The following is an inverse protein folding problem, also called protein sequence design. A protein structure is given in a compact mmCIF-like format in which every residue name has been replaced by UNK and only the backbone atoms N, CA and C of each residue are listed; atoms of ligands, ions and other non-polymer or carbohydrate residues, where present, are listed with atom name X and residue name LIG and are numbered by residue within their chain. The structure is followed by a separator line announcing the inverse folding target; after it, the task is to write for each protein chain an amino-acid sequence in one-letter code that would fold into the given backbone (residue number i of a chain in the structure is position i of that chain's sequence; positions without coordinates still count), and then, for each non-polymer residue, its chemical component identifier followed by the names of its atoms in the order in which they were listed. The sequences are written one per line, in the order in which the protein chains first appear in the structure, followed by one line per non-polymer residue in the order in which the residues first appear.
data_IF_032225500912
#
_entry.id   IF_032225500912
#
_cell.length_a   1.000
_cell.length_b   1.000
_cell.length_c   1.000
_cell.angle_alpha   90.00
_cell.angle_beta   90.00
_cell.angle_gamma   90.00
#
_symmetry.space_group_name_H-M   'P 1'
#
loop_
_entity.id
_entity.type
_entity.pdbx_description
1 polymer ?
#
# COMPACT_ATOMS: atom_id res chain seq x y z
N UNK A 1 -10.19 -16.81 -15.60
CA UNK A 1 -10.43 -15.70 -16.19
C UNK A 1 -11.58 -15.11 -17.20
N UNK A 2 -10.67 -15.70 -18.45
CA UNK A 2 -11.82 -16.10 -19.72
C UNK A 2 -13.18 -16.50 -19.54
N UNK A 3 -12.91 -18.08 -18.95
CA UNK A 3 -14.76 -18.70 -18.83
C UNK A 3 -15.51 -18.13 -17.77
N UNK A 4 -15.65 -17.35 -16.93
CA UNK A 4 -15.58 -16.49 -16.03
C UNK A 4 -16.69 -15.77 -17.02
N UNK A 5 -16.10 -14.64 -17.57
CA UNK A 5 -16.52 -13.74 -18.95
C UNK A 5 -17.31 -14.61 -19.69
N UNK A 6 -16.88 -15.81 -20.19
CA UNK A 6 -17.87 -16.04 -21.32
C UNK A 6 -19.41 -17.23 -20.42
N UNK A 7 -19.34 -17.67 -19.51
CA UNK A 7 -20.53 -17.73 -18.40
C UNK A 7 -20.97 -16.49 -18.24
N UNK A 8 -20.38 -15.89 -18.11
CA UNK A 8 -21.43 -14.40 -17.20
C UNK A 8 -22.40 -14.12 -18.88
N UNK A 9 -21.41 -14.13 -20.07
CA UNK A 9 -22.28 -13.63 -21.44
C UNK A 9 -23.03 -14.77 -21.94
N UNK A 10 -23.35 -16.02 -21.48
CA UNK A 10 -24.07 -16.74 -22.02
C UNK A 10 -25.24 -16.40 -20.87
N UNK A 11 -24.87 -16.10 -19.81
CA UNK A 11 -26.50 -15.77 -19.26
C UNK A 11 -26.79 -17.23 -18.63
N UNK A 12 -26.23 -18.00 -18.21
CA UNK A 12 -26.67 -19.34 -17.97
C UNK A 12 -26.70 -19.53 -16.16
N UNK A 13 -26.01 -18.24 -15.93
CA UNK A 13 -26.00 -17.86 -14.35
C UNK A 13 -27.78 -17.50 -13.96
N UNK A 14 -28.14 -16.75 -14.53
CA UNK A 14 -29.76 -16.23 -14.43
C UNK A 14 -30.71 -17.54 -13.61
N UNK A 15 -30.22 -18.95 -14.75
CA UNK A 15 -31.30 -19.43 -14.14
C UNK A 15 -31.47 -19.97 -12.39
N UNK A 16 -30.53 -19.64 -11.77
CA UNK A 16 -30.87 -19.58 -10.27
C UNK A 16 -30.97 -18.29 -10.05
N UNK A 17 -31.43 -18.19 -8.49
CA UNK A 17 -32.62 -17.30 -8.10
C UNK A 17 -31.59 -16.28 -7.71
N UNK A 18 -30.28 -15.45 -8.53
CA UNK A 18 -29.56 -14.54 -8.05
C UNK A 18 -29.86 -13.17 -8.87
N UNK A 19 -29.45 -12.29 -8.09
CA UNK A 19 -29.77 -10.58 -8.96
C UNK A 19 -28.22 -10.30 -9.46
N UNK A 20 -27.82 -10.58 -9.38
CA UNK A 20 -26.26 -10.26 -10.35
C UNK A 20 -25.61 -11.69 -9.71
N UNK A 21 -24.15 -11.33 -11.14
CA UNK A 21 -23.11 -12.45 -11.66
C UNK A 21 -22.42 -12.36 -10.09
N UNK A 22 -22.05 -11.34 -9.95
CA UNK A 22 -21.20 -11.23 -9.18
C UNK A 22 -21.48 -12.07 -7.62
N UNK A 23 -22.87 -12.19 -7.01
CA UNK A 23 -23.57 -12.85 -6.19
C UNK A 23 -23.66 -14.15 -6.35
N UNK A 24 -24.05 -14.16 -7.75
CA UNK A 24 -23.52 -16.00 -8.16
C UNK A 24 -22.03 -16.51 -7.98
N UNK A 25 -21.45 -15.63 -8.47
CA UNK A 25 -20.16 -16.24 -8.36
C UNK A 25 -19.61 -16.08 -7.20
N UNK A 26 -19.78 -15.35 -6.16
CA UNK A 26 -19.70 -15.30 -5.10
C UNK A 26 -20.19 -17.02 -3.88
N UNK A 27 -21.51 -16.90 -4.24
CA UNK A 27 -21.90 -17.89 -3.69
C UNK A 27 -21.61 -19.26 -4.63
N UNK A 28 -21.51 -19.38 -5.51
CA UNK A 28 -21.16 -20.61 -6.25
C UNK A 28 -19.83 -21.74 -5.90
N UNK A 29 -18.69 -20.38 -6.18
CA UNK A 29 -17.57 -20.50 -5.62
C UNK A 29 -17.03 -20.16 -4.47
N UNK A 30 -17.87 -19.97 -3.47
CA UNK A 30 -17.70 -19.30 -1.39
C UNK A 30 -16.51 -18.44 -1.79
N UNK A 31 -16.92 -17.12 -2.43
CA UNK A 31 -15.89 -16.49 -2.52
C UNK A 31 -16.06 -14.84 -1.91
N UNK A 32 -15.67 -14.03 -0.90
CA UNK A 32 -15.68 -13.14 -0.91
C UNK A 32 -16.80 -12.25 -1.56
N UNK A 33 -17.36 -11.46 -1.30
CA UNK A 33 -18.11 -10.28 -2.66
C UNK A 33 -17.03 -9.50 -3.18
N UNK A 34 -16.11 -9.07 -2.28
CA UNK A 34 -15.37 -8.39 -2.93
C UNK A 34 -14.13 -8.73 -4.30
N UNK A 35 -14.16 -9.98 -3.52
CA UNK A 35 -13.03 -10.97 -4.43
C UNK A 35 -13.93 -11.14 -5.93
N UNK A 36 -15.43 -11.93 -5.71
CA UNK A 36 -15.76 -11.50 -6.78
C UNK A 36 -16.18 -11.02 -7.93
N UNK A 37 -16.56 -9.70 -7.16
CA UNK A 37 -16.75 -8.35 -7.86
C UNK A 37 -15.54 -7.75 -8.38
N UNK A 38 -14.33 -8.02 -8.15
CA UNK A 38 -13.31 -8.39 -8.80
C UNK A 38 -12.93 -9.36 -9.80
N UNK A 39 -12.69 -10.09 -9.54
CA UNK A 39 -12.75 -11.53 -10.51
C UNK A 39 -13.90 -11.37 -11.53
N UNK A 40 -15.09 -10.76 -11.80
CA UNK A 40 -16.09 -10.74 -12.66
C UNK A 40 -15.65 -9.11 -13.20
N UNK A 41 -15.37 -8.18 -12.71
CA UNK A 41 -14.39 -6.89 -13.59
C UNK A 41 -13.34 -6.93 -14.51
N UNK A 42 -12.41 -7.92 -13.64
CA UNK A 42 -11.33 -8.44 -14.25
C UNK A 42 -11.65 -9.11 -15.57
N UNK A 43 -12.66 -10.54 -15.42
CA UNK A 43 -13.28 -11.21 -16.90
C UNK A 43 -13.83 -10.24 -17.58
N UNK A 44 -14.50 -9.31 -17.37
CA UNK A 44 -14.91 -8.64 -18.37
C UNK A 44 -14.31 -7.59 -19.27
N UNK A 45 -13.13 -6.64 -18.20
CA UNK A 45 -12.53 -6.18 -18.87
C UNK A 45 -11.29 -6.68 -20.38
N UNK A 46 -11.27 -8.03 -19.77
CA UNK A 46 -10.61 -9.04 -20.68
C UNK A 46 -11.50 -9.22 -21.81
N UNK A 47 -12.62 -9.45 -21.45
CA UNK A 47 -13.29 -9.91 -23.08
C UNK A 47 -14.20 -8.68 -23.59
N UNK A 48 -14.48 -7.23 -23.38
CA UNK A 48 -14.71 -6.41 -23.54
C UNK A 48 -13.49 -5.65 -24.08
N UNK A 49 -12.43 -5.26 -23.49
CA UNK A 49 -11.17 -4.17 -23.91
C UNK A 49 -10.07 -4.71 -24.36
N UNK A 50 -9.58 -6.06 -23.97
CA UNK A 50 -8.20 -7.22 -23.83
C UNK A 50 -8.43 -8.13 -24.96
N UNK A 51 -9.09 -8.43 -25.86
CA UNK A 51 -9.47 -9.74 -26.68
C UNK A 51 -7.97 -9.89 -26.87
N UNK A 52 -6.60 -9.68 -27.41
CA UNK A 52 -5.30 -10.58 -28.02
C UNK A 52 -4.86 -10.53 -26.37
N UNK A 53 -4.63 -9.94 -25.28
CA UNK A 53 -4.49 -10.77 -23.88
C UNK A 53 -5.77 -11.61 -23.92
N UNK A 54 -6.75 -12.02 -23.43
CA UNK A 54 -7.60 -12.99 -23.89
C UNK A 54 -6.97 -14.13 -24.34
N UNK A 55 -6.73 -14.26 -25.83
CA UNK A 55 -6.31 -15.47 -26.47
C UNK A 55 -5.07 -15.39 -25.89
N UNK A 56 -4.02 -15.00 -25.62
CA UNK A 56 -2.92 -15.13 -24.82
C UNK A 56 -3.01 -16.07 -23.61
N UNK A 57 -3.91 -15.63 -22.64
CA UNK A 57 -3.74 -16.37 -21.55
C UNK A 57 -4.68 -17.95 -21.03
N UNK A 58 -5.39 -17.49 -22.95
CA UNK A 58 -6.00 -19.16 -23.21
C UNK A 58 -5.23 -19.81 -23.66
N UNK A 59 -4.14 -19.62 -24.21
CA UNK A 59 -3.23 -20.00 -25.08
C UNK A 59 -2.24 -20.28 -24.12
N UNK A 60 -2.23 -19.91 -22.98
CA UNK A 60 -1.27 -20.34 -22.05
C UNK A 60 0.41 -19.80 -22.15
N UNK A 61 0.58 -18.44 -22.55
CA UNK A 61 1.19 -17.50 -23.46
C UNK A 61 2.13 -16.41 -22.20
N UNK A 62 0.90 -16.55 -21.51
CA UNK A 62 0.90 -15.28 -20.73
C UNK A 62 0.41 -15.76 -19.06
N UNK A 63 1.00 -15.46 -18.06
CA UNK A 63 0.61 -15.40 -16.67
C UNK A 63 -0.56 -15.03 -16.17
N UNK A 64 -1.50 -15.44 -15.06
CA UNK A 64 -2.35 -14.66 -14.72
C UNK A 64 -2.30 -13.23 -13.86
N UNK A 65 -0.72 -13.27 -13.23
CA UNK A 65 0.05 -11.44 -13.46
C UNK A 65 -0.16 -10.68 -14.12
N UNK A 66 0.22 -11.33 -15.53
CA UNK A 66 0.52 -10.16 -16.52
C UNK A 66 -1.18 -9.94 -17.38
N UNK A 67 -1.92 -10.69 -17.30
CA UNK A 67 -3.37 -10.81 -17.38
C UNK A 67 -4.14 -9.65 -16.27
N UNK A 68 -3.23 -9.55 -14.40
CA UNK A 68 -4.21 -8.41 -13.67
C UNK A 68 -3.42 -7.12 -14.27
N UNK A 69 -2.13 -7.26 -14.39
CA UNK A 69 -1.21 -5.74 -14.76
C UNK A 69 -1.93 -5.10 -16.34
N UNK A 70 -2.92 -6.29 -17.13
CA UNK A 70 -2.96 -5.34 -18.04
C UNK A 70 -4.67 -4.98 -18.28
N UNK A 71 -5.22 -5.61 -17.19
CA UNK A 71 -6.71 -5.39 -16.62
C UNK A 71 -6.65 -3.95 -16.34
N UNK A 72 -5.32 -3.39 -15.21
CA UNK A 72 -5.25 -1.90 -14.65
C UNK A 72 -4.78 -1.17 -15.81
N UNK A 73 -4.54 -1.38 -17.31
CA UNK A 73 -4.68 -0.42 -18.35
C UNK A 73 -6.13 -0.09 -18.99
N UNK A 74 -7.41 -0.61 -18.13
CA UNK A 74 -8.56 -0.60 -18.94
C UNK A 74 -9.41 0.60 -17.81
N UNK A 75 -8.75 1.51 -17.31
CA UNK A 75 -9.09 1.76 -16.10
C UNK A 75 -9.93 3.05 -16.19
N UNK A 76 -9.88 3.75 -17.50
CA UNK A 76 -10.55 4.75 -17.92
C UNK A 76 -10.95 4.72 -19.67
N UNK A 77 -12.34 5.36 -20.16
CA UNK A 77 -12.10 5.11 -21.45
C UNK A 77 -10.47 5.99 -22.47
N UNK A 78 -10.27 6.57 -21.73
CA UNK A 78 -9.20 7.41 -23.09
C UNK A 78 -8.43 6.22 -22.87
N UNK A 79 -7.90 5.21 -21.45
CA UNK A 79 -6.51 4.21 -22.03
C UNK A 79 -7.55 3.15 -22.83
N UNK A 80 -8.70 3.01 -22.70
CA UNK A 80 -9.12 1.84 -23.96
C UNK A 80 -9.55 1.86 -25.47
N UNK A 81 -9.88 3.13 -25.59
CA UNK A 81 -9.47 3.54 -26.63
C UNK A 81 -8.43 3.53 -27.35
N UNK A 82 -7.17 4.17 -26.46
CA UNK A 82 -5.48 4.23 -26.85
C UNK A 82 -5.22 2.64 -27.65
N UNK A 83 -5.83 1.63 -26.00
CA UNK A 83 -5.42 0.35 -26.15
C UNK A 83 -6.39 -0.66 -27.48
N UNK A 84 -7.42 0.46 -28.01
CA UNK A 84 -8.11 -0.47 -29.47
C UNK A 84 -7.59 0.44 -30.21
N UNK A 85 -6.75 1.65 -30.57
CA UNK A 85 -6.54 2.35 -31.20
C UNK A 85 -5.00 1.58 -32.55
N UNK A 86 -5.20 2.08 -33.88
CA UNK A 86 -4.04 1.51 -34.80
C UNK A 86 -2.53 2.28 -33.76
N UNK A 87 -1.60 1.54 -34.04
CA UNK A 87 -0.70 1.79 -33.89
C UNK A 87 0.65 1.45 -34.55
N UNK A 88 1.56 2.71 -35.53
CA UNK A 88 2.73 1.79 -35.88
C UNK A 88 3.78 0.87 -35.32
N UNK A 89 4.11 -0.46 -35.90
CA UNK A 89 4.92 -1.27 -35.46
C UNK A 89 5.38 -1.75 -36.44
N UNK A 90 7.20 -1.98 -35.34
CA UNK A 90 8.02 -2.38 -36.78
C UNK A 90 8.04 -4.31 -36.02
N UNK A 91 7.22 -4.53 -35.45
CA UNK A 91 6.71 -6.05 -35.43
C UNK A 91 6.86 -7.13 -35.67
N UNK A 92 6.86 -8.62 -35.84
CA UNK A 92 6.36 -9.12 -36.44
C UNK A 92 5.13 -9.83 -36.79
N UNK A 93 4.05 -9.11 -36.29
CA UNK A 93 2.84 -8.95 -36.21
C UNK A 93 2.32 -8.31 -37.25
N UNK A 94 2.96 -7.23 -38.20
CA UNK A 94 2.79 -6.53 -39.46
C UNK A 94 3.45 -4.97 -39.18
N UNK A 95 2.91 -4.23 -39.76
CA UNK A 95 3.29 -3.00 -39.79
C UNK A 95 2.11 -1.99 -38.46
N UNK A 96 0.90 -2.40 -38.49
CA UNK A 96 0.01 -1.59 -37.80
C UNK A 96 -0.80 -2.63 -37.00
N UNK A 97 -0.19 -2.89 -35.33
CA UNK A 97 -1.30 -3.34 -34.23
C UNK A 97 -2.05 -2.29 -33.58
N UNK A 98 -3.02 -3.11 -32.37
CA UNK A 98 -3.68 -2.26 -31.20
C UNK A 98 -2.69 -1.89 -30.19
N UNK A 99 -2.88 -0.95 -29.99
CA UNK A 99 -2.05 -0.38 -28.64
C UNK A 99 -1.90 -1.64 -27.63
N UNK A 100 -2.74 -2.84 -27.57
CA UNK A 100 -2.95 -4.07 -26.81
C UNK A 100 -1.91 -4.36 -26.83
N UNK A 101 -2.18 -4.98 -28.65
CA UNK A 101 -0.88 -5.93 -29.22
C UNK A 101 0.57 -5.41 -29.21
N UNK A 102 0.60 -4.05 -29.26
CA UNK A 102 1.84 -3.87 -28.31
C UNK A 102 2.40 -3.75 -27.39
N UNK A 103 1.43 -3.57 -26.37
CA UNK A 103 1.83 -3.71 -25.26
C UNK A 103 1.76 -5.38 -24.85
N UNK A 104 1.40 -6.09 -24.97
CA UNK A 104 1.32 -7.63 -24.94
C UNK A 104 2.60 -8.37 -25.30
N UNK A 105 2.69 -7.59 -26.67
CA UNK A 105 4.27 -7.94 -27.30
C UNK A 105 5.77 -8.07 -26.46
N UNK A 106 5.47 -7.27 -25.61
CA UNK A 106 6.40 -6.83 -24.57
C UNK A 106 6.39 -8.08 -23.39
N UNK A 107 5.24 -8.56 -23.06
CA UNK A 107 4.98 -9.79 -21.70
C UNK A 107 6.14 -11.31 -21.85
N UNK A 108 6.26 -11.49 -23.26
CA UNK A 108 7.00 -12.75 -23.16
C UNK A 108 8.78 -12.21 -23.36
N UNK A 109 9.32 -11.19 -23.10
CA UNK A 109 10.94 -10.39 -23.19
C UNK A 109 10.90 -9.98 -21.86
N UNK A 110 9.64 -9.23 -21.55
CA UNK A 110 10.65 -8.61 -20.17
C UNK A 110 9.96 -9.66 -18.50
N UNK A 111 10.61 -9.36 -17.78
CA UNK A 111 10.18 -9.93 -16.47
C UNK A 111 8.66 -9.16 -16.04
N UNK A 112 7.94 -9.68 -15.38
CA UNK A 112 7.15 -9.55 -14.81
C UNK A 112 6.80 -7.68 -13.91
N UNK A 113 7.83 -7.38 -13.37
CA UNK A 113 8.16 -6.06 -12.89
C UNK A 113 8.44 -5.03 -13.88
N UNK A 114 8.85 -5.08 -14.71
CA UNK A 114 9.15 -4.44 -16.18
C UNK A 114 8.58 -4.36 -16.63
N UNK A 115 7.81 -5.74 -16.72
CA UNK A 115 5.75 -5.41 -17.31
C UNK A 115 5.46 -4.43 -16.65
N UNK A 116 5.40 -4.65 -15.56
CA UNK A 116 4.42 -3.73 -15.02
C UNK A 116 4.59 -2.07 -14.66
N UNK A 117 6.18 -1.98 -14.87
CA UNK A 117 6.90 -0.23 -14.76
C UNK A 117 5.90 -0.18 -16.50
N UNK A 118 6.03 -0.68 -17.30
CA UNK A 118 5.55 -0.35 -18.84
C UNK A 118 3.98 -0.16 -18.78
N UNK A 119 3.39 -0.55 -18.16
CA UNK A 119 2.03 -0.39 -18.44
C UNK A 119 1.55 0.95 -17.33
N UNK A 120 2.29 0.87 -16.14
CA UNK A 120 2.23 2.14 -15.53
C UNK A 120 2.96 3.06 -16.14
N UNK A 121 3.58 3.20 -17.31
CA UNK A 121 4.48 4.39 -17.92
C UNK A 121 3.39 4.74 -19.14
N UNK A 122 2.83 3.44 -19.69
CA UNK A 122 1.34 3.65 -20.67
C UNK A 122 0.26 4.29 -19.90
N UNK A 123 -0.14 3.80 -18.22
CA UNK A 123 -1.14 4.70 -18.18
C UNK A 123 -1.07 5.63 -17.87
N UNK A 124 -0.14 6.31 -17.23
CA UNK A 124 0.48 8.07 -17.28
C UNK A 124 0.42 8.81 -18.16
N UNK A 125 0.73 7.99 -19.36
CA UNK A 125 1.23 8.83 -20.74
C UNK A 125 -0.61 8.88 -21.41
N UNK A 126 -0.76 7.91 -21.28
CA UNK A 126 -2.05 7.66 -21.99
C UNK A 126 -3.36 8.21 -21.66
N UNK A 127 -3.54 8.66 -20.14
CA UNK A 127 -4.19 9.59 -19.40
C UNK A 127 -4.18 11.05 -18.50
N UNK A 128 -3.33 11.56 -18.78
CA UNK A 128 -2.71 12.30 -17.75
C UNK A 128 -3.30 12.49 -16.76
N UNK A 129 -4.82 13.46 -17.44
CA UNK A 129 -5.84 14.21 -16.85
C UNK A 129 -6.32 13.10 -15.96
N UNK A 130 -6.40 11.67 -15.54
CA UNK A 130 -7.15 11.03 -14.58
C UNK A 130 -6.17 10.36 -13.99
N UNK A 131 -4.78 10.65 -14.02
CA UNK A 131 -3.71 10.20 -13.09
C UNK A 131 -3.86 11.43 -11.95
N UNK A 132 -4.02 13.05 -13.00
CA UNK A 132 -3.95 14.43 -12.12
C UNK A 132 -5.08 14.17 -11.12
N UNK A 133 -6.38 13.50 -11.75
CA UNK A 133 -7.27 13.63 -10.86
C UNK A 133 -7.66 12.51 -9.84
N UNK A 134 -6.92 11.42 -10.19
CA UNK A 134 -6.44 10.41 -9.12
C UNK A 134 -5.84 11.33 -7.81
N UNK A 135 -4.81 11.72 -8.12
CA UNK A 135 -3.45 12.46 -7.38
C UNK A 135 -4.40 13.36 -6.50
N UNK A 136 -5.25 14.19 -7.32
CA UNK A 136 -6.01 15.03 -6.31
C UNK A 136 -7.08 14.75 -5.20
N UNK A 137 -7.40 13.74 -6.12
CA UNK A 137 -8.69 12.63 -4.85
C UNK A 137 -8.24 11.79 -4.01
N UNK A 138 -6.40 11.33 -4.33
CA UNK A 138 -5.93 11.24 -2.46
C UNK A 138 -5.44 12.43 -1.98
N UNK A 139 -4.95 13.32 -2.52
CA UNK A 139 -4.57 14.44 -1.44
C UNK A 139 -6.20 14.88 -0.80
N UNK A 140 -7.36 15.02 -1.16
CA UNK A 140 -8.46 15.06 -0.35
C UNK A 140 -9.18 13.75 0.23
N UNK A 141 -8.62 12.97 0.27
CA UNK A 141 -8.87 11.82 1.43
C UNK A 141 -7.94 11.67 2.03
N UNK A 142 -6.19 12.56 2.30
CA UNK A 142 -5.79 12.65 3.21
C UNK A 142 -6.36 12.78 4.72
N UNK A 143 -5.95 11.78 5.53
CA UNK A 143 -6.26 11.97 7.05
C UNK A 143 -5.55 10.82 8.19
N UNK A 144 -5.61 11.79 9.10
CA UNK A 144 -5.15 11.55 10.15
C UNK A 144 -5.86 11.36 11.45
N UNK A 145 -6.15 10.33 11.64
CA UNK A 145 -6.94 10.51 13.10
C UNK A 145 -6.73 9.83 14.36
N UNK A 146 -6.06 10.54 15.30
CA UNK A 146 -6.17 9.88 16.63
C UNK A 146 -7.05 10.07 17.80
N UNK A 147 -7.59 8.99 18.64
CA UNK A 147 -8.78 8.62 19.18
C UNK A 147 -8.81 7.79 20.35
N UNK A 148 -8.81 8.25 22.04
CA UNK A 148 -9.03 7.49 22.87
C UNK A 148 -9.57 6.63 22.22
N UNK A 149 -9.73 5.22 23.03
CA UNK A 149 -10.35 3.85 23.36
C UNK A 149 -9.90 2.98 24.27
N UNK A 150 -10.95 1.62 24.52
CA UNK A 150 -10.67 1.18 25.99
C UNK A 150 -9.38 0.21 26.25
N UNK A 151 -8.38 1.09 26.36
CA UNK A 151 -6.74 0.39 26.69
C UNK A 151 -5.73 0.99 25.79
N UNK A 152 -6.20 2.26 24.98
CA UNK A 152 -5.30 2.61 24.65
C UNK A 152 -5.71 3.84 23.29
N UNK A 153 -4.78 4.27 22.67
CA UNK A 153 -5.26 5.38 21.58
C UNK A 153 -4.92 4.27 20.04
N UNK A 154 -6.08 5.02 19.23
CA UNK A 154 -6.25 4.10 18.13
C UNK A 154 -5.32 5.55 17.12
N UNK A 155 -4.63 5.19 16.23
CA UNK A 155 -3.95 6.29 15.01
C UNK A 155 -4.86 5.36 13.82
N UNK A 156 -5.57 5.87 12.96
CA UNK A 156 -5.94 5.66 11.59
C UNK A 156 -5.48 6.63 11.15
N UNK A 157 -5.40 6.33 9.67
CA UNK A 157 -5.07 7.42 8.54
C UNK A 157 -4.91 6.78 6.81
N UNK A 158 -4.97 7.90 6.14
CA UNK A 158 -4.64 7.47 5.04
C UNK A 158 -3.58 8.81 4.20
N UNK A 159 -2.95 8.34 3.44
CA UNK A 159 -2.06 9.68 2.69
C UNK A 159 -1.39 9.08 1.53
N UNK A 160 -0.88 10.23 0.52
CA UNK A 160 -0.56 10.07 -0.49
C UNK A 160 0.66 9.22 -0.45
N UNK A 161 1.23 8.52 -1.82
CA UNK A 161 2.06 7.65 -1.69
C UNK A 161 3.79 8.34 -1.40
N UNK A 162 3.86 9.72 -2.08
CA UNK A 162 5.11 10.67 -1.67
C UNK A 162 4.92 10.48 -0.22
N UNK A 163 3.65 12.00 0.57
CA UNK A 163 4.04 12.20 1.89
C UNK A 163 3.90 10.26 2.90
N UNK A 164 3.29 9.02 2.21
CA UNK A 164 3.92 7.45 2.78
C UNK A 164 5.46 7.40 3.05
N UNK A 165 5.79 7.94 1.44
CA UNK A 165 7.32 7.17 1.82
C UNK A 165 8.17 8.40 2.69
N UNK A 166 8.11 9.52 2.57
CA UNK A 166 8.42 10.50 3.37
C UNK A 166 8.25 10.13 4.99
N UNK A 167 7.21 9.51 4.97
CA UNK A 167 6.73 9.13 6.75
C UNK A 167 7.63 7.87 7.01
N UNK A 168 7.57 6.76 5.81
CA UNK A 168 8.79 5.74 6.13
C UNK A 168 10.09 6.39 6.40
N UNK A 169 10.46 6.93 5.46
CA UNK A 169 11.72 7.35 5.58
C UNK A 169 12.26 8.05 7.21
N UNK A 170 11.70 9.01 7.68
CA UNK A 170 11.52 9.45 8.68
C UNK A 170 11.71 8.46 9.72
N UNK A 171 10.64 7.32 10.06
CA UNK A 171 10.97 6.12 10.50
C UNK A 171 12.03 5.25 10.67
N UNK A 172 12.31 4.97 9.56
CA UNK A 172 14.01 4.43 9.38
C UNK A 172 15.12 5.38 9.87
N UNK A 173 14.96 6.49 9.88
CA UNK A 173 16.08 7.61 10.29
C UNK A 173 16.23 7.22 12.09
N UNK A 174 14.82 7.27 12.20
CA UNK A 174 15.05 7.34 13.35
C UNK A 174 15.15 6.17 14.55
N UNK A 175 14.31 4.72 13.93
CA UNK A 175 14.44 3.55 14.04
C UNK A 175 16.20 3.18 14.44
N UNK A 176 17.17 3.46 13.69
CA UNK A 176 18.30 3.13 13.91
C UNK A 176 18.65 1.83 13.09
N UNK A 177 19.47 0.79 13.30
CA UNK A 177 19.73 -0.42 12.99
C UNK A 177 19.56 -1.42 14.21
N UNK A 178 18.11 -2.09 13.85
CA UNK A 178 17.91 -3.39 15.10
C UNK A 178 18.94 -4.15 15.32
N UNK A 179 19.64 -4.52 16.88
CA UNK A 179 20.03 -5.62 16.75
C UNK A 179 20.11 -6.89 16.86
N UNK A 180 21.07 -7.81 16.12
CA UNK A 180 21.03 -8.54 15.73
C UNK A 180 19.73 -10.40 16.58
N UNK A 181 19.64 -9.98 17.89
CA UNK A 181 18.45 -10.86 18.20
C UNK A 181 17.56 -9.74 19.01
N UNK A 182 17.29 -8.75 18.15
CA UNK A 182 15.92 -8.08 18.42
C UNK A 182 14.82 -9.08 17.30
N UNK A 183 13.77 -10.11 18.02
CA UNK A 183 12.72 -10.74 17.57
C UNK A 183 11.53 -10.35 17.52
N UNK A 184 11.60 -9.02 17.38
CA UNK A 184 10.42 -8.01 17.77
C UNK A 184 9.58 -8.36 16.06
N UNK A 185 8.30 -7.89 16.23
CA UNK A 185 7.66 -8.12 14.85
C UNK A 185 7.71 -6.65 14.23
N UNK A 186 8.47 -6.19 12.81
CA UNK A 186 8.45 -4.79 12.18
C UNK A 186 7.84 -4.00 12.60
N UNK A 187 6.71 -4.35 12.78
CA UNK A 187 5.04 -3.40 13.40
C UNK A 187 5.48 -2.95 14.51
N UNK A 188 6.12 -3.55 15.82
CA UNK A 188 6.48 -3.18 16.88
C UNK A 188 7.16 -1.98 17.01
N UNK A 189 8.41 -2.21 16.54
CA UNK A 189 9.66 -1.60 15.82
C UNK A 189 8.68 -0.30 15.65
N UNK A 190 8.23 -0.15 14.31
CA UNK A 190 7.94 0.69 14.03
C UNK A 190 6.94 1.55 14.92
N UNK A 191 6.28 1.52 15.86
CA UNK A 191 5.60 2.21 16.81
C UNK A 191 6.27 2.58 17.40
N UNK A 192 7.96 2.47 18.05
CA UNK A 192 8.90 3.01 19.18
C UNK A 192 9.64 3.54 18.15
N UNK A 193 9.58 3.56 16.75
CA UNK A 193 10.27 4.97 16.25
C UNK A 193 9.32 5.85 16.06
N UNK A 194 8.30 5.79 15.91
CA UNK A 194 7.17 6.81 15.92
C UNK A 194 6.85 7.82 16.93
N UNK A 195 7.03 6.93 18.42
CA UNK A 195 7.28 7.25 19.64
C UNK A 195 8.61 8.19 19.96
N UNK A 196 9.54 7.50 19.27
CA UNK A 196 11.02 8.39 19.25
C UNK A 196 11.05 9.48 18.65
N UNK A 197 10.11 9.45 17.13
CA UNK A 197 9.61 10.79 16.02
C UNK A 197 9.49 11.91 17.02
N UNK A 198 8.06 11.31 17.91
CA UNK A 198 7.65 12.56 18.41
C UNK A 198 8.31 13.11 19.76
N UNK A 199 9.12 12.29 20.54
CA UNK A 199 9.64 12.86 21.63
C UNK A 199 11.13 14.11 20.96
N UNK A 200 12.40 13.39 19.86
CA UNK A 200 12.70 13.84 19.33
C UNK A 200 12.27 15.59 18.80
N UNK A 201 11.09 15.77 18.34
CA UNK A 201 10.74 16.87 17.93
C UNK A 201 9.74 17.72 18.86
N UNK A 202 9.88 16.96 20.16
CA UNK A 202 9.53 17.63 21.53
C UNK A 202 10.40 17.96 22.60
N UNK A 203 11.40 16.86 22.50
CA UNK A 203 12.80 17.50 22.91
C UNK A 203 13.58 18.36 22.02
N UNK A 204 13.31 18.81 21.01
CA UNK A 204 14.64 19.38 19.86
C UNK A 204 14.43 20.58 20.06
N UNK A 205 12.95 21.48 20.38
CA UNK A 205 13.13 22.51 20.19
C UNK A 205 12.29 22.92 18.89
N UNK A 206 12.37 22.00 17.70
CA UNK A 206 12.26 22.21 16.33
C UNK A 206 10.47 22.37 16.62
N UNK A 207 9.50 22.30 17.73
CA UNK A 207 8.49 22.93 17.71
C UNK A 207 8.57 24.30 18.25
N UNK A 208 8.12 24.82 17.64
CA UNK A 208 8.42 26.48 17.56
C UNK A 208 8.42 27.04 18.82
N UNK A 209 8.69 28.15 19.46
CA UNK A 209 8.76 28.94 20.77
C UNK A 209 7.22 28.65 21.42
N UNK A 210 7.24 27.85 22.35
CA UNK A 210 5.98 27.09 23.67
C UNK A 210 5.05 25.70 23.07
N UNK A 211 5.81 25.77 21.95
CA UNK A 211 5.13 23.68 21.86
C UNK A 211 6.29 22.99 22.44
N UNK A 212 7.41 22.91 22.56
CA UNK A 212 8.46 22.12 23.36
C UNK A 212 8.27 21.72 25.06
N UNK A 213 7.08 20.08 25.11
CA UNK A 213 6.84 20.13 26.04
C UNK A 213 8.20 18.76 26.62
N UNK A 214 8.93 19.26 27.33
CA UNK A 214 9.91 18.53 27.89
C UNK A 214 8.84 17.58 28.83
N UNK A 215 9.06 16.21 28.43
CA UNK A 215 8.62 14.64 29.34
C UNK A 215 9.23 15.10 30.80
N UNK A 216 7.69 15.15 31.49
CA UNK A 216 7.85 15.06 32.59
C UNK A 216 7.11 14.36 33.65
N UNK A 217 8.25 13.43 34.24
CA UNK A 217 7.14 12.27 34.73
C UNK A 217 7.47 12.67 36.27
N UNK A 218 6.00 13.02 36.93
CA UNK A 218 5.71 13.43 38.39
C UNK A 218 5.64 12.25 39.39
N UNK A 219 6.99 12.25 39.95
CA UNK A 219 6.87 10.97 40.82
C UNK A 219 6.85 11.30 42.41
N UNK A 220 5.58 11.11 43.12
CA UNK A 220 5.11 11.07 44.15
C UNK A 220 6.05 10.13 45.08
N UNK A 221 6.60 10.48 46.19
CA UNK A 221 7.06 9.57 46.54
C UNK A 221 6.76 9.98 48.73
N UNK A 222 6.87 9.71 49.45
CA UNK A 222 6.36 10.08 50.80
C UNK A 222 7.67 10.31 51.26
N UNK A 223 7.72 11.59 52.36
CA UNK A 223 8.87 12.50 53.02
C UNK A 223 10.08 11.51 53.32
N UNK A 224 8.71 9.97 54.50
CA UNK A 224 9.76 8.86 54.87
C UNK A 224 10.88 8.17 54.03
N UNK A 225 10.31 8.24 52.52
CA UNK A 225 10.92 7.21 51.11
C UNK A 225 12.04 8.06 50.44
N UNK A 226 11.60 9.40 50.52
CA UNK A 226 12.85 10.61 50.17
C UNK A 226 14.08 10.59 51.08
N UNK A 227 13.76 10.83 52.28
CA UNK A 227 14.65 10.84 53.65
C UNK A 227 15.43 9.94 53.74
N UNK A 228 14.89 8.67 53.40
CA UNK A 228 15.62 7.34 53.41
C UNK A 228 16.69 7.01 52.52
N UNK A 229 16.30 7.56 51.05
CA UNK A 229 16.94 7.62 49.60
C UNK A 229 17.87 8.16 49.88
N UNK A 230 17.64 9.82 50.17
CA UNK A 230 18.57 11.00 50.74
C UNK A 230 19.93 10.39 51.31
N UNK A 231 19.37 9.93 52.85
CA UNK A 231 20.66 9.18 53.37
C UNK A 231 21.36 8.15 52.83
N UNK A 232 20.77 7.33 52.18
CA UNK A 232 21.84 5.82 51.14
C UNK A 232 22.89 6.63 50.29
N UNK A 233 21.79 7.72 49.40
CA UNK A 233 22.69 8.13 48.30
C UNK A 233 24.01 8.97 48.97
N UNK A 234 24.18 9.45 50.14
CA UNK A 234 25.19 10.08 50.95
C UNK A 234 26.17 9.39 51.71
N UNK A 235 25.64 8.50 52.24
CA UNK A 235 26.67 7.27 52.54
C UNK A 235 27.00 6.36 51.54
N UNK A 236 26.93 6.27 50.43
CA UNK A 236 27.21 5.46 49.55
C UNK A 236 28.69 6.30 48.59
N UNK A 237 28.36 8.02 48.70
CA UNK A 237 29.30 8.69 48.75
C UNK A 237 30.20 8.55 49.12
N UNK A 238 30.07 8.76 50.21
CA UNK A 238 31.25 9.19 51.59
C UNK A 238 32.17 7.48 51.31
N UNK A 239 31.61 6.49 51.41
CA UNK A 239 31.87 4.96 51.35
C UNK A 239 33.02 4.85 49.82
N UNK A 240 32.70 5.64 48.85
CA UNK A 240 33.49 5.60 47.47
C UNK A 240 34.94 6.26 47.65
N UNK A 241 34.80 7.09 48.39
CA UNK A 241 35.91 8.06 48.39
C UNK A 241 36.67 7.67 49.30
N UNK A 242 36.42 6.95 50.16
CA UNK A 242 37.36 6.39 51.28
C UNK A 242 38.44 5.07 50.68
N UNK A 243 38.12 4.25 49.23
CA UNK A 243 38.93 2.77 48.65
C UNK A 243 39.94 3.18 47.82
N UNK A 244 40.59 4.74 48.08
CA UNK A 244 41.91 5.27 47.12
C UNK A 244 42.45 5.49 47.86
N UNK A 245 43.62 4.86 48.97
CA UNK A 245 44.41 4.93 49.40
C UNK A 245 45.35 3.38 49.82
#
# INVERSE_FOLDING_TARGET
LVLIGQIEAEGSWRADTMHSFSSWLASRERLSKALAQRTVGAARALREHLPATAAAACAGEITAEHVSIMVKATGTETLREKLAGPVASDTAAGPVCTGEQMLLGNAGTCKVDEFGKLIKGFTVSGDPEAQEKAFKDAVEREFLQISPTLGGMQISGFVTTEHGQAFNAALRAVAGVPAADDLRPADLRKVDSLVDLAHLVLDGGIAGKGANVRPHLSVHITWDEFTGLYANAHTASTSSTVSVS
#
